data_IF_275158616978
#
_entry.id   IF_275158616978
#
_cell.length_a   1.000
_cell.length_b   1.000
_cell.length_c   1.000
_cell.angle_alpha   90.00
_cell.angle_beta   90.00
_cell.angle_gamma   90.00
#
_symmetry.space_group_name_H-M   'P 1'
#
loop_
_entity.id
_entity.type
_entity.pdbx_description
1 polymer ?
#
# COMPACT_ATOMS: atom_id res chain seq x y z
N UNK A 1 8.78 -17.22 11.91
CA UNK A 1 9.30 -16.50 13.03
C UNK A 1 10.17 -15.47 13.11
N UNK A 2 11.01 -15.39 12.23
CA UNK A 2 12.38 -14.02 11.91
C UNK A 2 11.28 -12.65 11.44
N UNK A 3 10.13 -13.07 10.83
CA UNK A 3 9.51 -11.83 9.67
C UNK A 3 9.14 -10.79 10.23
N UNK A 4 8.01 -11.23 11.97
CA UNK A 4 7.49 -10.28 12.34
C UNK A 4 8.34 -10.26 13.38
N UNK A 5 9.70 -10.97 13.96
CA UNK A 5 10.86 -10.13 14.80
C UNK A 5 11.53 -8.73 13.96
N UNK A 6 11.62 -9.23 12.30
CA UNK A 6 12.63 -7.79 11.71
C UNK A 6 11.21 -6.92 11.60
N UNK A 7 9.57 -7.07 11.48
CA UNK A 7 9.25 -5.82 11.36
C UNK A 7 8.90 -5.04 12.97
N UNK A 8 8.83 -5.68 13.73
CA UNK A 8 8.79 -4.94 15.25
C UNK A 8 10.27 -4.61 15.50
N UNK A 9 11.70 -4.86 15.16
CA UNK A 9 12.77 -4.02 14.83
C UNK A 9 12.73 -2.71 14.05
N UNK A 10 12.30 -2.80 12.98
CA UNK A 10 11.58 -1.93 12.20
C UNK A 10 10.88 -0.74 13.25
N UNK A 11 9.72 -1.40 13.23
CA UNK A 11 9.17 -0.51 14.07
C UNK A 11 9.52 0.30 15.37
N UNK A 12 10.54 -0.46 15.91
CA UNK A 12 10.97 -0.11 17.04
C UNK A 12 11.56 1.10 16.78
N UNK A 13 12.83 1.47 15.56
CA UNK A 13 13.97 2.25 15.25
C UNK A 13 12.77 3.46 14.84
N UNK A 14 11.31 3.20 14.29
CA UNK A 14 10.46 4.44 14.13
C UNK A 14 10.16 5.35 15.27
N UNK A 15 9.90 4.15 16.99
CA UNK A 15 9.15 4.50 17.69
C UNK A 15 10.67 5.44 19.03
N UNK A 16 11.99 5.29 18.14
CA UNK A 16 13.11 5.66 18.66
C UNK A 16 13.19 6.90 18.53
N UNK A 17 12.81 7.20 17.19
CA UNK A 17 13.34 8.34 16.01
C UNK A 17 12.14 9.29 15.68
N UNK A 18 10.95 8.86 16.63
CA UNK A 18 9.83 10.13 16.14
C UNK A 18 10.06 11.41 16.66
N UNK A 19 11.07 11.59 17.45
CA UNK A 19 11.51 13.45 17.39
C UNK A 19 12.59 13.53 16.62
N UNK A 20 13.28 13.22 15.73
CA UNK A 20 14.34 12.93 14.43
C UNK A 20 13.84 12.96 13.25
N UNK A 21 14.70 13.36 12.06
CA UNK A 21 14.27 12.54 11.06
C UNK A 21 13.76 10.86 10.83
N UNK A 22 13.10 10.18 10.17
CA UNK A 22 13.50 8.72 10.14
C UNK A 22 13.84 8.40 9.18
N UNK A 23 15.04 7.79 8.97
CA UNK A 23 15.39 7.11 7.83
C UNK A 23 14.67 5.76 7.39
N UNK A 24 13.94 5.72 6.62
CA UNK A 24 12.69 5.05 5.52
C UNK A 24 14.14 3.55 5.17
N UNK A 25 15.71 4.16 4.59
CA UNK A 25 16.32 2.99 4.11
C UNK A 25 16.81 2.46 5.42
N UNK A 26 17.03 2.49 6.46
CA UNK A 26 17.35 2.16 7.93
C UNK A 26 15.90 1.21 7.92
N UNK A 27 14.27 1.61 8.19
CA UNK A 27 13.76 0.81 8.24
C UNK A 27 13.75 -0.60 7.55
N UNK A 28 13.73 -0.25 6.15
CA UNK A 28 13.38 -1.28 4.93
C UNK A 28 14.78 -2.17 5.32
N UNK A 29 16.17 -2.08 5.29
CA UNK A 29 17.09 -2.34 6.01
C UNK A 29 16.58 -3.36 7.30
N UNK A 30 16.52 -3.18 8.07
CA UNK A 30 15.81 -3.29 9.17
C UNK A 30 14.58 -4.71 9.41
N UNK A 31 13.66 -4.43 8.33
CA UNK A 31 12.93 -5.03 7.86
C UNK A 31 13.09 -5.90 6.93
N UNK A 32 14.28 -6.34 6.43
CA UNK A 32 15.14 -6.92 4.93
C UNK A 32 13.88 -6.76 3.86
N UNK A 33 13.38 -6.12 3.54
CA UNK A 33 12.30 -5.63 2.70
C UNK A 33 12.79 -3.95 2.14
N UNK A 34 12.04 -3.94 0.73
CA UNK A 34 12.09 -2.86 0.35
C UNK A 34 11.26 -1.74 1.09
N UNK A 35 11.34 -0.41 1.18
CA UNK A 35 10.86 0.82 1.72
C UNK A 35 9.61 0.47 1.54
N UNK A 36 9.00 0.21 -0.08
CA UNK A 36 7.57 0.28 -0.38
C UNK A 36 7.10 -1.35 0.34
N UNK A 37 7.59 -2.32 -0.06
CA UNK A 37 7.08 -3.48 0.71
C UNK A 37 6.40 -2.92 2.18
N UNK A 38 7.75 -2.82 3.08
CA UNK A 38 7.69 -2.38 4.20
C UNK A 38 6.30 -1.28 4.72
N UNK A 39 5.79 -0.31 4.15
CA UNK A 39 5.08 0.29 4.02
C UNK A 39 3.40 0.16 3.78
N UNK A 40 3.56 -0.60 2.67
CA UNK A 40 2.37 -2.01 2.20
C UNK A 40 2.06 -2.89 2.93
N UNK A 41 2.71 -3.74 3.25
CA UNK A 41 2.83 -4.84 4.48
C UNK A 41 2.34 -4.28 5.89
N UNK A 42 3.09 -3.08 6.38
CA UNK A 42 2.37 -2.74 7.41
C UNK A 42 0.80 -1.85 7.12
N UNK A 43 0.43 -0.89 6.43
CA UNK A 43 -0.78 -0.49 6.33
C UNK A 43 -1.75 -1.82 5.80
N UNK A 44 -1.70 -2.92 5.21
CA UNK A 44 -2.35 -3.91 5.50
C UNK A 44 -2.52 -4.42 7.04
N UNK A 45 -1.29 -4.50 7.74
CA UNK A 45 -1.51 -5.20 9.15
C UNK A 45 -1.98 -4.43 10.10
N UNK A 46 -1.45 -3.20 9.93
CA UNK A 46 -1.98 -2.15 11.17
C UNK A 46 -3.49 -1.32 10.79
N UNK A 47 -4.40 -1.64 9.13
CA UNK A 47 -5.13 -1.00 8.76
C UNK A 47 -4.94 0.61 8.38
N UNK A 48 -4.01 1.20 8.75
CA UNK A 48 -3.45 2.56 8.54
C UNK A 48 -2.38 2.68 8.05
N UNK A 49 -2.40 3.74 7.12
CA UNK A 49 -0.55 4.21 6.43
C UNK A 49 0.45 4.28 7.86
N UNK A 50 1.41 4.09 7.16
CA UNK A 50 2.74 4.56 8.25
C UNK A 50 2.79 5.66 8.46
N UNK A 51 2.53 6.62 7.41
CA UNK A 51 2.86 8.02 8.12
C UNK A 51 1.74 8.42 8.90
N UNK A 52 0.29 8.05 8.86
CA UNK A 52 -0.32 8.34 9.53
C UNK A 52 -0.22 8.07 11.28
N UNK A 53 -0.05 6.61 11.55
CA UNK A 53 0.65 6.01 12.59
C UNK A 53 2.17 6.66 13.46
N UNK A 54 2.70 7.57 12.27
CA UNK A 54 4.27 8.10 12.82
C UNK A 54 3.47 9.31 13.37
N UNK A 55 2.51 9.94 12.62
CA UNK A 55 1.91 11.63 13.00
C UNK A 55 1.07 11.49 14.28
N UNK A 56 0.22 10.33 14.19
CA UNK A 56 -0.54 9.97 15.99
C UNK A 56 0.35 9.53 16.30
N UNK A 57 1.63 9.00 16.88
CA UNK A 57 2.81 8.84 17.89
C UNK A 57 3.26 10.16 18.10
N UNK A 58 3.54 11.08 16.95
CA UNK A 58 4.29 12.39 17.33
C UNK A 58 3.35 13.02 18.01
N UNK A 59 2.10 13.16 17.56
CA UNK A 59 1.12 14.27 18.22
C UNK A 59 0.97 13.59 19.65
N UNK A 60 0.93 12.60 19.34
CA UNK A 60 0.89 11.97 21.25
C UNK A 60 1.92 12.30 21.97
N UNK A 61 3.20 11.94 21.95
CA UNK A 61 4.27 12.38 22.47
C UNK A 61 4.30 13.98 22.74
N UNK A 62 4.34 14.98 21.66
CA UNK A 62 3.89 16.29 21.68
C UNK A 62 3.16 16.62 22.83
N UNK A 63 1.76 15.89 23.11
CA UNK A 63 0.77 16.10 24.25
C UNK A 63 1.30 15.99 25.79
N UNK A 64 1.74 14.61 25.82
CA UNK A 64 2.27 14.80 26.96
C UNK A 64 3.39 15.12 27.18
N UNK A 65 4.92 15.95 26.25
CA UNK A 65 5.75 16.66 26.62
C UNK A 65 5.07 18.03 27.05
N UNK A 66 4.14 18.80 26.24
CA UNK A 66 3.61 19.96 26.40
C UNK A 66 2.41 19.87 28.16
N UNK A 67 2.07 18.92 28.41
CA UNK A 67 1.39 19.10 29.58
C UNK A 67 2.40 18.56 30.95
N UNK A 68 3.52 18.41 30.40
CA UNK A 68 4.51 17.86 31.45
C UNK A 68 5.38 18.93 32.02
N UNK A 69 5.56 19.68 30.73
CA UNK A 69 7.01 20.58 31.11
C UNK A 69 6.33 22.14 30.24
N UNK A 70 7.52 23.27 30.64
CA UNK A 70 7.32 24.54 30.14
C UNK A 70 7.49 24.73 29.23
N UNK A 71 8.15 24.08 28.14
CA UNK A 71 8.43 24.08 26.81
C UNK A 71 7.90 24.72 26.03
N UNK A 72 8.51 25.79 24.74
CA UNK A 72 7.89 26.48 24.01
C UNK A 72 6.81 25.30 23.15
N UNK A 73 5.59 25.75 22.75
CA UNK A 73 4.68 25.16 21.29
C UNK A 73 5.40 24.96 20.03
N UNK A 74 6.74 26.58 20.02
CA UNK A 74 7.05 25.82 18.43
C UNK A 74 8.35 25.15 18.76
N UNK A 75 8.97 25.03 20.08
CA UNK A 75 10.27 24.20 19.89
C UNK A 75 9.33 22.52 19.93
N UNK A 76 8.49 22.19 20.27
CA UNK A 76 7.55 21.06 20.36
C UNK A 76 7.16 20.92 18.85
N UNK A 77 6.40 21.88 18.31
CA UNK A 77 6.38 21.40 16.75
C UNK A 77 7.38 21.36 16.26
N UNK A 78 8.53 22.26 16.29
CA UNK A 78 9.52 21.47 15.67
C UNK A 78 10.57 19.85 15.86
N UNK A 79 10.40 19.35 17.16
CA UNK A 79 11.12 18.35 17.68
C UNK A 79 10.22 17.58 16.73
N UNK A 80 9.15 17.26 16.47
CA UNK A 80 7.82 16.32 15.70
C UNK A 80 7.81 16.78 14.22
N UNK A 81 8.79 17.90 14.09
CA UNK A 81 8.86 17.70 12.38
C UNK A 81 8.06 18.57 11.81
N UNK A 82 7.51 19.45 12.66
CA UNK A 82 6.23 20.29 11.76
C UNK A 82 6.91 21.57 11.54
N UNK A 83 6.95 21.93 10.11
CA UNK A 83 7.57 23.61 9.32
C UNK A 83 6.95 24.39 10.35
N UNK A 84 5.78 24.92 10.65
CA UNK A 84 5.31 26.03 11.21
C UNK A 84 4.30 25.77 12.51
N UNK A 85 4.31 26.06 13.45
CA UNK A 85 3.53 26.27 14.57
C UNK A 85 2.15 26.08 14.03
N UNK A 86 1.30 26.86 12.96
CA UNK A 86 0.34 26.60 13.04
C UNK A 86 0.03 25.36 12.24
N UNK A 87 0.87 24.75 11.12
CA UNK A 87 0.59 23.32 11.27
C UNK A 87 0.84 22.67 11.99
N UNK A 88 1.13 22.31 13.14
CA UNK A 88 1.54 21.55 14.10
C UNK A 88 0.06 21.95 14.84
N UNK A 89 -0.55 23.23 15.02
CA UNK A 89 -1.64 23.19 16.00
C UNK A 89 -2.40 23.18 15.18
N UNK A 90 -3.01 22.77 13.97
CA UNK A 90 -3.96 22.44 13.34
C UNK A 90 -4.52 20.97 12.86
N UNK A 91 -3.09 20.23 13.01
CA UNK A 91 -2.90 18.89 13.47
C UNK A 91 -2.88 18.63 14.54
N UNK A 92 -2.75 18.85 15.83
CA UNK A 92 -2.69 18.65 17.08
C UNK A 92 -4.46 18.53 17.42
N UNK A 93 -5.09 19.90 16.94
CA UNK A 93 -6.18 19.93 17.48
C UNK A 93 -7.36 19.12 16.59
N UNK A 94 -7.26 18.60 15.75
CA UNK A 94 -7.70 17.67 14.94
C UNK A 94 -7.50 16.18 15.25
N UNK A 95 -6.54 15.95 16.00
CA UNK A 95 -6.30 14.87 16.82
C UNK A 95 -7.22 14.43 17.94
N UNK A 96 -6.59 15.79 19.03
CA UNK A 96 -6.93 15.63 20.07
C UNK A 96 -8.71 17.03 20.61
N UNK A 97 -8.91 17.27 19.77
CA UNK A 97 -10.03 18.12 19.78
C UNK A 97 -9.77 19.27 20.62
N UNK A 98 -8.55 19.78 21.19
CA UNK A 98 -7.89 21.06 21.67
C UNK A 98 -6.22 21.50 21.28
N UNK A 99 -6.42 22.72 21.21
CA UNK A 99 -5.10 23.13 20.88
C UNK A 99 -4.39 23.03 21.67
N UNK A 100 -2.50 22.87 21.21
CA UNK A 100 -1.63 23.21 22.14
C UNK A 100 -1.30 23.42 23.56
N UNK A 101 -2.33 24.95 23.58
CA UNK A 101 -2.31 25.80 24.53
C UNK A 101 -3.34 24.97 26.00
N UNK A 102 -4.24 24.62 25.20
CA UNK A 102 -5.19 24.15 26.28
C UNK A 102 -5.18 22.78 26.72
N UNK A 103 -3.81 22.38 26.25
CA UNK A 103 -3.15 21.00 26.43
C UNK A 103 -2.42 21.68 27.57
N UNK A 104 -1.92 22.37 27.86
CA UNK A 104 -0.91 22.66 29.18
C UNK A 104 -2.27 22.71 29.96
N UNK A 105 -3.25 22.88 30.28
CA UNK A 105 -3.88 22.78 31.14
C UNK A 105 -4.12 21.74 32.04
N UNK A 106 -3.69 20.99 33.62
CA UNK A 106 -4.01 19.87 34.01
C UNK A 106 -5.49 19.55 33.72
N UNK A 107 -5.94 18.11 33.76
CA UNK A 107 -7.13 17.55 33.12
C UNK A 107 -7.91 17.81 32.49
N UNK A 108 -7.38 18.29 30.96
CA UNK A 108 -8.08 18.65 29.98
C UNK A 108 -7.42 17.01 29.28
N UNK A 109 -8.80 16.64 28.25
CA UNK A 109 -8.81 15.05 27.81
C UNK A 109 -7.76 15.28 26.77
N UNK A 110 -6.99 14.21 26.60
CA UNK A 110 -5.90 13.81 25.80
C UNK A 110 -6.39 12.72 24.53
N UNK A 111 -5.77 12.36 23.44
CA UNK A 111 -6.16 11.22 23.02
C UNK A 111 -4.68 10.81 22.94
N UNK A 112 -4.37 9.67 23.19
CA UNK A 112 -3.28 9.01 23.21
C UNK A 112 -3.38 7.60 22.25
N UNK A 113 -2.44 7.79 21.42
CA UNK A 113 -2.07 6.18 20.52
C UNK A 113 -0.99 5.67 20.91
N UNK A 114 -1.27 4.54 21.23
CA UNK A 114 -0.12 3.46 21.96
C UNK A 114 0.73 2.92 20.23
N UNK A 115 1.91 2.75 21.07
CA UNK A 115 2.76 2.07 20.40
C UNK A 115 2.40 0.37 19.92
N UNK A 116 1.93 0.48 18.59
CA UNK A 116 1.87 -1.04 18.07
C UNK A 116 3.05 -1.72 17.96
N UNK A 117 2.54 -3.05 17.81
CA UNK A 117 3.31 -4.26 18.07
C UNK A 117 2.85 -5.42 16.74
N UNK A 118 3.46 -5.91 16.30
CA UNK A 118 3.23 -7.09 15.48
C UNK A 118 3.15 -8.49 16.22
N UNK A 119 2.02 -9.01 16.31
CA UNK A 119 1.73 -10.60 16.69
C UNK A 119 1.01 -11.76 16.08
N UNK A 120 2.05 -12.65 15.94
CA UNK A 120 1.09 -13.66 15.39
C UNK A 120 -0.01 -14.51 16.20
N UNK A 121 -0.87 -13.80 15.36
CA UNK A 121 -2.38 -14.91 15.90
C UNK A 121 -2.72 -15.71 15.15
N UNK A 122 -2.22 -17.01 15.21
CA UNK A 122 -2.90 -18.31 14.42
C UNK A 122 -4.26 -18.43 14.36
N UNK A 123 -5.04 -18.03 13.60
CA UNK A 123 -6.59 -18.10 13.49
C UNK A 123 -6.39 -19.20 12.59
N UNK A 124 -6.82 -20.40 12.31
CA UNK A 124 -6.98 -22.08 11.81
C UNK A 124 -7.21 -21.07 10.26
N UNK A 125 -5.65 -22.06 9.27
CA UNK A 125 -5.73 -21.64 7.90
C UNK A 125 -6.47 -21.63 7.09
N UNK A 126 -7.47 -20.82 6.81
CA UNK A 126 -8.08 -21.19 5.27
C UNK A 126 -6.64 -21.10 4.08
N UNK A 127 -7.69 -22.03 3.14
CA UNK A 127 -6.18 -22.26 2.07
C UNK A 127 -6.51 -20.30 1.10
N UNK A 128 -5.31 -20.75 0.72
CA UNK A 128 -4.58 -19.18 0.08
C UNK A 128 -4.22 -20.20 -1.41
N UNK A 129 -5.17 -20.05 -2.34
CA UNK A 129 -4.74 -20.57 -4.02
C UNK A 129 -3.51 -19.59 -4.18
N UNK A 130 -2.53 -20.16 -4.84
CA UNK A 130 -1.55 -19.34 -5.52
C UNK A 130 -0.70 -19.97 -6.42
N UNK A 131 -0.13 -19.49 -7.28
CA UNK A 131 0.86 -19.86 -8.50
C UNK A 131 2.22 -19.39 -8.28
N UNK A 132 3.44 -19.65 -9.17
CA UNK A 132 4.45 -19.03 -9.04
C UNK A 132 4.74 -19.20 -10.43
N UNK A 133 4.85 -17.79 -11.59
CA UNK A 133 5.12 -18.05 -12.80
C UNK A 133 5.94 -17.01 -13.03
N UNK A 134 7.11 -18.06 -14.29
CA UNK A 134 7.78 -16.71 -14.91
C UNK A 134 7.38 -16.31 -16.51
N UNK A 135 6.97 -15.14 -16.32
CA UNK A 135 6.92 -14.59 -17.56
C UNK A 135 7.82 -14.24 -18.28
N UNK A 136 8.42 -14.14 -20.05
CA UNK A 136 8.70 -13.43 -20.54
C UNK A 136 8.79 -12.33 -20.86
N UNK A 137 9.13 -10.94 -21.28
CA UNK A 137 9.03 -9.49 -21.68
C UNK A 137 7.73 -9.20 -22.29
N UNK A 138 6.37 -8.95 -21.51
CA UNK A 138 5.30 -8.38 -22.24
C UNK A 138 5.28 -6.90 -21.94
N UNK A 139 4.45 -6.29 -23.01
CA UNK A 139 3.65 -4.96 -22.54
C UNK A 139 2.11 -4.99 -22.14
N UNK A 140 1.90 -3.84 -21.61
CA UNK A 140 0.42 -3.73 -20.78
C UNK A 140 -0.09 -2.19 -21.69
N UNK A 141 -0.81 -2.49 -22.71
CA UNK A 141 -1.26 -1.28 -23.74
C UNK A 141 -2.72 -1.28 -23.30
N UNK A 142 -3.51 -0.53 -22.95
CA UNK A 142 -4.38 0.37 -22.34
C UNK A 142 -4.76 2.32 -22.39
N UNK A 143 -5.64 2.61 -22.03
CA UNK A 143 -5.52 3.71 -21.21
C UNK A 143 -4.91 4.12 -20.11
N UNK A 144 -3.78 4.93 -19.77
CA UNK A 144 -3.26 5.25 -18.45
C UNK A 144 -3.96 6.84 -17.77
N UNK A 145 -4.22 6.79 -16.59
CA UNK A 145 -4.32 7.63 -16.11
C UNK A 145 -3.73 7.82 -14.57
N UNK A 146 -2.55 9.27 -14.42
CA UNK A 146 -2.29 9.41 -12.98
C UNK A 146 -3.27 9.66 -11.93
N UNK A 147 -3.28 8.62 -11.02
CA UNK A 147 -4.22 8.48 -9.99
C UNK A 147 -3.83 8.85 -8.40
N UNK A 148 -4.54 8.89 -7.43
CA UNK A 148 -4.17 9.08 -5.95
C UNK A 148 -4.55 7.61 -5.52
N UNK A 149 -3.19 7.76 -4.52
CA UNK A 149 -3.98 6.04 -3.74
C UNK A 149 -4.48 5.84 -3.13
N UNK A 150 -5.19 5.39 -2.70
CA UNK A 150 -7.17 4.90 -1.95
C UNK A 150 -6.65 3.72 -1.47
N UNK A 151 -6.50 3.70 -0.50
CA UNK A 151 -5.86 1.88 0.54
C UNK A 151 -7.24 1.59 0.87
N UNK A 152 -8.75 2.24 0.97
CA UNK A 152 -9.43 1.75 1.54
C UNK A 152 -10.67 2.20 0.86
N UNK A 153 -11.60 1.48 0.23
CA UNK A 153 -12.82 1.97 -0.83
C UNK A 153 -12.17 1.64 -2.04
N UNK A 154 -13.73 1.94 -2.90
CA UNK A 154 -13.15 2.24 -4.72
C UNK A 154 -12.60 3.84 -4.63
N UNK A 155 -11.37 3.74 -5.84
CA UNK A 155 -10.60 4.71 -6.26
C UNK A 155 -11.99 5.41 -7.54
N UNK A 156 -12.61 6.55 -7.19
CA UNK A 156 -13.09 7.00 -7.80
C UNK A 156 -12.68 7.40 -9.33
N UNK A 157 -11.58 7.76 -9.53
CA UNK A 157 -10.49 8.26 -10.66
C UNK A 157 -10.53 6.90 -11.85
N UNK A 158 -10.22 5.74 -10.89
CA UNK A 158 -10.25 3.97 -11.58
C UNK A 158 -11.88 3.74 -11.94
N UNK A 159 -12.78 4.17 -11.54
CA UNK A 159 -14.33 3.76 -11.63
C UNK A 159 -14.88 4.95 -12.91
N UNK A 160 -14.32 5.50 -12.83
CA UNK A 160 -14.21 6.75 -13.80
C UNK A 160 -13.59 6.66 -15.51
N UNK A 161 -12.49 5.79 -14.80
CA UNK A 161 -11.41 5.58 -16.17
C UNK A 161 -12.19 3.87 -17.10
N UNK A 162 -12.97 3.56 -16.05
CA UNK A 162 -13.88 1.97 -16.80
C UNK A 162 -15.07 2.55 -16.77
N UNK A 163 -15.62 4.02 -16.85
CA UNK A 163 -16.60 3.72 -17.64
C UNK A 163 -16.52 5.18 -18.80
N UNK A 164 -14.89 5.30 -19.13
CA UNK A 164 -14.50 5.56 -20.52
C UNK A 164 -13.99 4.82 -21.44
N UNK A 165 -14.42 3.56 -21.49
CA UNK A 165 -13.94 2.56 -21.93
C UNK A 165 -14.83 2.63 -23.15
N UNK A 166 -14.89 2.32 -24.18
CA UNK A 166 -16.05 2.89 -25.57
C UNK A 166 -16.26 1.07 -25.38
N UNK A 167 -17.36 1.04 -26.50
CA UNK A 167 -17.10 -0.31 -27.22
C UNK A 167 -15.79 -0.44 -28.53
N UNK A 168 -15.94 0.35 -28.91
CA UNK A 168 -14.93 0.03 -30.02
C UNK A 168 -13.27 -0.17 -29.48
N UNK A 169 -12.96 0.46 -28.01
CA UNK A 169 -11.84 0.26 -27.23
C UNK A 169 -11.75 -0.92 -26.96
N UNK A 170 -12.83 -1.31 -25.85
CA UNK A 170 -12.67 -2.46 -25.33
C UNK A 170 -12.37 -3.86 -26.70
N UNK A 171 -12.91 -3.58 -28.15
CA UNK A 171 -12.95 -4.68 -29.07
C UNK A 171 -11.41 -4.73 -29.46
N UNK A 172 -10.92 -3.43 -29.48
CA UNK A 172 -9.30 -3.08 -30.26
C UNK A 172 -8.60 -3.66 -29.03
N UNK A 173 -8.71 -3.51 -27.78
CA UNK A 173 -7.72 -4.02 -26.65
C UNK A 173 -8.09 -5.27 -27.11
N UNK A 174 -8.96 -6.01 -26.74
CA UNK A 174 -9.25 -7.72 -27.32
C UNK A 174 -8.82 -8.06 -28.04
N UNK A 175 -8.67 -7.63 -28.85
CA UNK A 175 -7.56 -8.37 -30.46
C UNK A 175 -6.26 -8.02 -30.33
N UNK A 176 -5.73 -7.06 -29.00
CA UNK A 176 -4.02 -7.07 -28.62
C UNK A 176 -3.98 -8.11 -27.66
N UNK A 177 -4.79 -8.56 -27.28
CA UNK A 177 -4.70 -9.59 -26.30
C UNK A 177 -4.18 -10.66 -26.56
N UNK A 178 -3.08 -11.38 -26.30
CA UNK A 178 -2.30 -11.97 -26.55
C UNK A 178 -1.07 -12.69 -25.55
N UNK A 179 -1.01 -12.55 -24.38
CA UNK A 179 -0.52 -12.69 -22.96
C UNK A 179 -1.29 -12.88 -21.63
N UNK A 180 -1.01 -14.09 -20.86
CA UNK A 180 -1.52 -14.16 -19.82
C UNK A 180 -1.52 -13.16 -19.17
N UNK A 181 -2.30 -12.77 -17.93
CA UNK A 181 -3.86 -12.96 -17.85
C UNK A 181 -4.70 -12.23 -19.18
N UNK A 182 -5.31 -13.08 -20.15
CA UNK A 182 -6.19 -12.84 -20.82
C UNK A 182 -7.51 -11.94 -20.87
N UNK A 183 -7.44 -10.78 -21.90
CA UNK A 183 -8.74 -10.15 -21.62
C UNK A 183 -7.90 -8.77 -20.82
N UNK A 184 -9.46 -7.80 -20.62
CA UNK A 184 -8.70 -6.82 -19.85
C UNK A 184 -8.51 -6.93 -18.87
N UNK A 185 -7.27 -6.08 -17.89
CA UNK A 185 -6.65 -5.77 -16.95
C UNK A 185 -6.78 -5.04 -16.32
N UNK A 186 -6.48 -4.52 -14.68
CA UNK A 186 -5.92 -3.39 -13.94
C UNK A 186 -4.32 -3.44 -14.17
N UNK A 187 -3.71 -2.34 -14.19
CA UNK A 187 -2.40 -2.64 -13.74
C UNK A 187 -2.01 -1.08 -13.34
N UNK A 188 -0.98 -1.65 -11.69
CA UNK A 188 -1.01 0.14 -11.06
C UNK A 188 0.33 -0.22 -10.95
N UNK A 189 1.43 0.97 -11.38
CA UNK A 189 2.76 1.25 -11.41
C UNK A 189 3.22 2.34 -11.19
N UNK A 190 4.38 2.93 -10.66
CA UNK A 190 5.03 4.11 -10.66
C UNK A 190 4.37 4.79 -9.81
N UNK A 191 4.48 4.34 -8.60
CA UNK A 191 3.49 4.65 -7.62
C UNK A 191 4.99 5.55 -6.73
N UNK A 192 4.36 6.82 -6.49
CA UNK A 192 5.02 8.18 -5.91
C UNK A 192 5.81 8.37 -4.93
N UNK A 193 7.04 8.79 -4.38
CA UNK A 193 7.69 8.58 -2.76
C UNK A 193 6.51 9.35 -1.79
N UNK A 194 5.58 10.20 -2.31
CA UNK A 194 4.67 11.10 -1.34
C UNK A 194 3.64 9.53 -0.55
N UNK A 195 3.79 8.22 -1.00
CA UNK A 195 2.93 7.30 -0.12
C UNK A 195 2.88 7.34 1.06
N UNK A 196 3.70 8.07 1.87
CA UNK A 196 3.61 8.15 3.60
C UNK A 196 2.84 9.58 3.58
N UNK A 197 2.14 10.12 3.32
CA UNK A 197 1.48 11.55 3.71
C UNK A 197 -0.11 11.13 3.48
N UNK A 198 -0.58 10.02 2.89
CA UNK A 198 -1.98 9.73 1.66
C UNK A 198 -2.03 10.84 0.47
N UNK A 199 -0.83 11.15 0.00
CA UNK A 199 -0.81 12.43 -1.27
C UNK A 199 -0.22 11.46 -2.12
N UNK A 200 0.11 10.12 -1.87
CA UNK A 200 0.53 9.50 -3.09
C UNK A 200 0.17 9.47 -4.25
N UNK A 201 0.33 9.25 -5.46
CA UNK A 201 -0.04 8.99 -6.34
C UNK A 201 0.57 7.53 -7.46
N UNK A 202 0.03 7.26 -8.10
CA UNK A 202 0.37 5.75 -8.74
C UNK A 202 -0.41 6.10 -10.64
N UNK A 203 0.27 5.49 -11.24
CA UNK A 203 0.17 4.88 -12.82
C UNK A 203 -0.74 3.76 -12.77
N UNK A 204 -2.23 4.40 -13.21
CA UNK A 204 -3.02 3.00 -13.39
C UNK A 204 -3.59 2.76 -14.63
N UNK A 205 -3.55 1.80 -15.21
CA UNK A 205 -3.63 1.45 -16.63
C UNK A 205 -5.10 0.10 -17.12
N UNK A 206 -5.57 0.70 -17.62
CA UNK A 206 -6.88 -0.40 -17.85
C UNK A 206 -6.76 -0.80 -19.26
N UNK A 207 -5.94 -2.01 -19.71
CA UNK A 207 -5.92 -2.44 -20.80
C UNK A 207 -5.73 -3.97 -20.89
N UNK A 208 -4.22 -4.27 -21.57
CA UNK A 208 -4.28 -6.00 -21.90
C UNK A 208 -2.65 -6.53 -21.83
N UNK A 209 -2.54 -7.31 -21.91
CA UNK A 209 -1.28 -8.33 -21.36
C UNK A 209 -0.84 -8.58 -23.20
N UNK A 210 0.20 -7.60 -23.75
CA UNK A 210 0.43 -7.89 -25.17
C UNK A 210 2.08 -7.85 -25.52
N UNK A 211 2.46 -8.89 -26.87
CA UNK A 211 3.77 -8.66 -27.21
C UNK A 211 3.38 -8.25 -28.61
N UNK A 212 2.03 -8.00 -28.84
CA UNK A 212 1.98 -7.11 -30.38
C UNK A 212 2.18 -5.32 -30.42
N UNK A 213 2.72 -5.05 -31.96
CA UNK A 213 2.19 -3.50 -31.79
C UNK A 213 1.17 -3.22 -31.31
N UNK A 214 0.81 -1.66 -30.89
CA UNK A 214 -0.88 -1.27 -30.45
C UNK A 214 -0.39 0.47 -31.46
N UNK A 215 -1.50 0.80 -31.88
CA UNK A 215 -1.94 2.31 -32.17
C UNK A 215 -1.29 3.29 -30.99
N UNK A 216 -1.64 4.46 -31.82
CA UNK A 216 -0.95 5.90 -31.27
C UNK A 216 -1.93 6.36 -30.22
N UNK A 217 -3.17 5.46 -30.05
CA UNK A 217 -4.25 5.54 -29.55
C UNK A 217 -4.27 5.49 -27.92
N UNK A 218 -3.55 4.23 -27.57
CA UNK A 218 -3.28 3.97 -26.42
C UNK A 218 -1.65 3.76 -25.69
N UNK A 219 -1.68 4.01 -24.20
CA UNK A 219 -0.80 4.08 -23.81
C UNK A 219 0.10 2.64 -23.71
N UNK A 220 1.19 2.62 -23.11
CA UNK A 220 1.92 1.48 -23.67
C UNK A 220 2.96 1.78 -22.21
N UNK A 221 3.10 0.49 -21.41
CA UNK A 221 3.62 0.01 -20.23
C UNK A 221 4.64 -1.22 -20.82
N UNK A 222 5.93 -1.11 -21.16
CA UNK A 222 6.94 -1.74 -21.34
C UNK A 222 7.43 -2.43 -20.00
N UNK A 223 7.21 -3.98 -20.43
CA UNK A 223 7.33 -4.65 -18.91
C UNK A 223 8.59 -5.59 -19.38
N UNK A 224 9.55 -5.98 -18.42
CA UNK A 224 10.43 -7.13 -18.76
C UNK A 224 10.24 -8.42 -18.30
N UNK A 225 11.10 -9.31 -18.63
CA UNK A 225 10.31 -10.58 -17.94
C UNK A 225 11.03 -10.95 -16.31
N UNK A 226 9.78 -10.77 -15.63
CA UNK A 226 9.47 -11.54 -14.53
C UNK A 226 9.25 -12.32 -13.96
N UNK A 227 9.31 -12.82 -12.36
CA UNK A 227 8.47 -13.68 -11.66
C UNK A 227 7.03 -13.30 -10.81
N UNK A 228 6.02 -14.08 -10.97
CA UNK A 228 4.92 -13.55 -10.63
C UNK A 228 4.20 -14.41 -9.78
N UNK A 229 3.74 -14.29 -8.70
CA UNK A 229 3.17 -14.44 -7.73
C UNK A 229 1.77 -14.21 -7.80
N UNK A 230 0.86 -15.46 -8.19
CA UNK A 230 -0.94 -15.31 -8.67
C UNK A 230 -1.15 -15.52 -7.53
N UNK A 231 -2.21 -14.97 -7.10
CA UNK A 231 -3.10 -15.24 -5.93
C UNK A 231 -4.49 -15.36 -6.85
N UNK A 232 -5.36 -16.68 -6.43
CA UNK A 232 -6.67 -16.47 -7.21
C UNK A 232 -7.66 -15.99 -6.01
N UNK A 233 -8.60 -15.17 -5.93
CA UNK A 233 -9.85 -14.94 -5.44
C UNK A 233 -11.24 -15.16 -5.81
N UNK A 234 -11.92 -16.38 -5.20
CA UNK A 234 -13.56 -16.60 -5.52
C UNK A 234 -14.14 -16.08 -4.78
N UNK A 235 -15.00 -15.22 -5.28
CA UNK A 235 -16.28 -14.27 -4.28
C UNK A 235 -16.73 -13.51 -4.77
N UNK A 236 -17.60 -13.00 -4.25
CA UNK A 236 -18.06 -11.60 -4.44
C UNK A 236 -17.49 -10.62 -4.59
N UNK A 237 -16.91 -9.31 -5.31
CA UNK A 237 -15.63 -8.52 -5.54
C UNK A 237 -16.56 -7.09 -4.83
N UNK A 238 -16.14 -6.05 -4.53
CA UNK A 238 -14.56 -6.08 -4.00
C UNK A 238 -14.30 -7.03 -3.27
N UNK A 239 -15.23 -7.37 -1.51
CA UNK A 239 -14.74 -7.94 -0.70
C UNK A 239 -13.81 -8.72 -0.51
N UNK A 240 -14.01 -10.01 -1.18
CA UNK A 240 -13.08 -11.18 -1.51
C UNK A 240 -11.80 -11.38 -1.88
N UNK A 241 -11.73 -10.13 -2.79
CA UNK A 241 -10.70 -9.62 -3.22
C UNK A 241 -9.37 -8.56 -2.27
N UNK A 242 -9.96 -7.93 -1.79
CA UNK A 242 -9.41 -6.99 -0.46
C UNK A 242 -8.79 -7.71 0.34
N UNK A 243 -9.83 -9.28 0.70
CA UNK A 243 -9.40 -10.02 1.76
C UNK A 243 -8.47 -10.42 1.64
N UNK A 244 -7.88 -11.07 0.44
CA UNK A 244 -7.34 -12.26 -0.55
C UNK A 244 -5.99 -10.82 -0.28
N UNK A 245 -5.95 -9.63 -0.92
CA UNK A 245 -4.92 -9.18 -0.75
C UNK A 245 -4.66 -8.73 0.15
N UNK A 246 -4.84 -8.57 1.40
CA UNK A 246 -4.51 -8.29 3.11
C UNK A 246 -4.04 -9.75 3.37
N UNK A 247 -4.65 -10.86 2.61
CA UNK A 247 -3.30 -12.02 3.71
C UNK A 247 -2.59 -12.42 2.75
N UNK A 248 -2.43 -11.99 1.64
CA UNK A 248 -0.90 -11.83 0.57
C UNK A 248 -0.02 -11.35 1.40
N UNK A 249 -0.29 -9.90 2.05
CA UNK A 249 0.64 -9.15 3.10
C UNK A 249 1.19 -9.61 4.15
N UNK A 250 -0.21 -10.15 4.96
CA UNK A 250 -0.46 -10.46 6.76
C UNK A 250 0.16 -11.90 6.57
N UNK A 251 0.01 -13.06 5.77
CA UNK A 251 0.35 -14.26 5.98
C UNK A 251 0.89 -15.17 4.87
N UNK A 252 0.98 -14.81 3.18
CA UNK A 252 1.87 -15.31 2.92
C UNK A 252 3.67 -14.78 2.50
N UNK A 253 3.60 -13.88 2.34
CA UNK A 253 4.46 -13.26 2.42
C UNK A 253 5.48 -13.44 3.20
N UNK A 254 5.21 -13.21 4.91
CA UNK A 254 5.84 -13.94 5.93
C UNK A 254 6.26 -14.79 6.43
N UNK A 255 5.93 -15.62 5.31
CA UNK A 255 5.63 -17.58 5.50
C UNK A 255 6.72 -18.13 4.21
N UNK A 256 6.68 -17.23 3.30
CA UNK A 256 7.39 -17.25 1.37
C UNK A 256 8.91 -16.89 1.47
N UNK A 257 9.08 -17.65 1.04
CA UNK A 257 10.96 -17.23 0.64
C UNK A 257 10.80 -16.10 -0.26
N UNK A 258 9.87 -15.15 -0.80
CA UNK A 258 9.80 -14.57 -1.96
C UNK A 258 9.35 -13.13 -1.19
N UNK A 259 9.69 -11.79 -1.77
CA UNK A 259 9.65 -10.67 -2.04
C UNK A 259 9.01 -9.93 -3.11
N UNK A 260 8.64 -8.55 -3.02
CA UNK A 260 7.50 -7.88 -4.04
C UNK A 260 9.13 -7.38 -4.81
N UNK A 261 9.53 -7.75 -6.05
CA UNK A 261 9.89 -6.93 -6.78
C UNK A 261 9.45 -5.62 -8.01
N UNK A 262 10.27 -5.17 -8.36
CA UNK A 262 9.99 -3.99 -9.37
C UNK A 262 9.62 -4.51 -10.61
N UNK A 263 8.20 -3.65 -10.72
CA UNK A 263 7.23 -3.86 -12.06
C UNK A 263 5.50 -3.72 -11.43
N UNK A 264 4.73 -4.04 -12.05
CA UNK A 264 3.15 -3.67 -12.18
C UNK A 264 2.66 -4.27 -11.45
N UNK A 265 1.53 -3.90 -10.56
CA UNK A 265 0.46 -5.03 -9.75
C UNK A 265 -0.41 -4.91 -11.05
N UNK A 266 -1.02 -6.63 -11.28
CA UNK A 266 -2.20 -6.79 -12.14
C UNK A 266 -2.76 -7.41 -11.06
N UNK A 267 -4.72 -6.74 -11.26
CA UNK A 267 -5.91 -7.14 -11.27
C UNK A 267 -6.40 -7.96 -12.99
N UNK A 268 -6.61 -8.65 -12.63
CA UNK A 268 -7.09 -9.48 -13.67
C UNK A 268 -8.84 -9.95 -13.39
N UNK A 269 -10.27 -10.14 -13.36
CA UNK A 269 -11.02 -10.34 -13.30
C UNK A 269 -11.75 -11.24 -14.40
N UNK A 270 -12.70 -12.15 -14.21
CA UNK A 270 -13.61 -12.81 -15.15
C UNK A 270 -14.62 -11.94 -15.54
N UNK A 271 -14.93 -12.33 -17.00
CA UNK A 271 -16.32 -11.95 -17.55
C UNK A 271 -17.58 -12.07 -17.14
N UNK A 272 -17.73 -11.86 -16.03
CA UNK A 272 -19.31 -12.58 -15.44
C UNK A 272 -20.01 -11.76 -14.23
N UNK A 273 -21.00 -11.99 -13.84
CA UNK A 273 -21.37 -11.25 -12.51
C UNK A 273 -20.43 -11.26 -11.51
N UNK A 274 -20.56 -9.57 -10.98
CA UNK A 274 -19.67 -9.98 -10.25
C UNK A 274 -20.16 -9.85 -8.47
N UNK A 275 -21.11 -9.66 -8.37
CA UNK A 275 -21.71 -10.45 -7.25
C UNK A 275 -21.90 -11.41 -6.88
N UNK A 276 -21.76 -12.70 -7.89
CA UNK A 276 -21.63 -14.45 -7.85
C UNK A 276 -20.19 -15.09 -6.61
N UNK A 277 -20.89 -16.18 -5.80
CA UNK A 277 -20.04 -16.45 -5.29
C UNK A 277 -18.67 -16.59 -5.16
N UNK A 278 -18.78 -17.34 -7.22
CA UNK A 278 -17.80 -18.03 -7.68
C UNK A 278 -17.51 -17.05 -8.57
N UNK A 279 -17.48 -15.58 -8.62
CA UNK A 279 -16.20 -14.60 -9.52
C UNK A 279 -14.72 -15.03 -9.26
N UNK A 280 -14.27 -15.11 -9.97
CA UNK A 280 -13.10 -15.41 -9.98
C UNK A 280 -12.37 -13.81 -9.98
N UNK A 281 -11.55 -13.45 -9.38
CA UNK A 281 -10.26 -12.79 -9.45
C UNK A 281 -8.69 -12.49 -9.59
N UNK A 282 -8.11 -13.01 -9.95
CA UNK A 282 -6.73 -12.78 -10.00
C UNK A 282 -5.84 -11.86 -9.94
N UNK A 283 -4.44 -11.56 -8.30
CA UNK A 283 -4.02 -10.52 -8.10
C UNK A 283 -2.52 -11.35 -8.82
N UNK A 284 -1.79 -10.63 -9.63
CA UNK A 284 -0.47 -10.68 -10.06
C UNK A 284 0.31 -10.17 -8.92
N UNK A 285 1.45 -10.46 -8.36
CA UNK A 285 2.51 -9.37 -7.29
C UNK A 285 4.07 -10.05 -8.41
N UNK A 286 4.78 -9.16 -9.07
CA UNK A 286 5.93 -9.29 -9.78
C UNK A 286 6.95 -9.65 -7.99
N UNK A 287 7.65 -10.70 -8.51
CA UNK A 287 8.34 -11.13 -7.39
C UNK A 287 9.68 -11.97 -7.35
N UNK A 288 10.54 -12.22 -6.31
CA UNK A 288 12.05 -12.14 -6.37
C UNK A 288 12.06 -12.86 -5.05
N UNK A 289 13.45 -14.10 -5.14
CA UNK A 289 13.11 -14.48 -4.54
C UNK A 289 14.26 -14.20 -2.90
N UNK A 290 13.73 -14.32 -1.98
CA UNK A 290 14.72 -13.56 -0.54
C UNK A 290 16.03 -14.44 -0.57
N UNK A 291 17.33 -13.56 -0.88
CA UNK A 291 18.85 -14.32 -0.48
C UNK A 291 18.40 -14.27 1.22
N UNK A 292 18.62 -15.59 1.11
CA UNK A 292 19.45 -16.00 2.51
C UNK A 292 20.69 -15.93 2.47
N UNK A 293 21.17 -15.22 3.31
CA UNK A 293 22.50 -15.43 3.82
C UNK A 293 22.33 -15.80 4.84
N UNK A 294 23.15 -17.38 4.57
CA UNK A 294 23.69 -17.94 5.42
C UNK A 294 24.80 -17.69 6.13
#
# INVERSE_FOLDING_TARGET
MDSIKRMNNALNYIEENLDNEIDFKEVARLALCSEYHFQRMFSFLAGISLSEYIRRRRLTLAAFELNNSSIKIIDVAIKYGYKSPDSFTRAFQNLHGITPSEARVNGQPLKAYPRMTFQLSIKGGNEMNYRIEEKEAFSIVGIKRRVPIIFNGVNPDIADMWQSLDHEMIRELKELSNVEPLGIISASVNFSEGRMEEKGELDHYIGVATTKGCSNNFARLEGSALTWAVFEAVGPFPNTLQDVWGRIYSEWFPSSNYQISEGPEILWNENKDITSPNFKSEIWIPVIKKVIKN
#
